data_IF_636225630933
#
_entry.id   IF_636225630933
#
_cell.length_a   1.000
_cell.length_b   1.000
_cell.length_c   1.000
_cell.angle_alpha   90.00
_cell.angle_beta   90.00
_cell.angle_gamma   90.00
#
_symmetry.space_group_name_H-M   'P 1'
#
loop_
_entity.id
_entity.type
_entity.pdbx_description
1 polymer ?
#
# COMPACT_ATOMS: atom_id res chain seq x y z
N UNK A 1 -12.00 0.08 47.74
CA UNK A 1 -10.92 -0.52 46.43
C UNK A 1 -11.41 -1.77 46.66
N UNK A 2 -12.57 -2.11 45.55
CA UNK A 2 -12.66 -3.74 45.17
C UNK A 2 -12.24 -3.48 44.38
N UNK A 3 -10.76 -4.43 43.99
CA UNK A 3 -10.59 -4.75 42.36
C UNK A 3 -11.14 -5.77 42.17
N UNK A 4 -12.21 -5.51 41.54
CA UNK A 4 -12.89 -7.30 40.69
C UNK A 4 -12.41 -7.68 40.11
N UNK A 5 -11.74 -8.73 40.40
CA UNK A 5 -10.79 -10.35 40.27
C UNK A 5 -11.54 -10.87 39.47
N UNK A 6 -12.48 -10.77 38.07
CA UNK A 6 -12.92 -11.49 37.61
C UNK A 6 -12.11 -12.04 36.70
N UNK A 7 -11.42 -13.15 36.82
CA UNK A 7 -10.66 -14.13 36.46
C UNK A 7 -11.46 -14.94 35.69
N UNK A 8 -11.74 -14.26 34.33
CA UNK A 8 -12.62 -14.63 32.94
C UNK A 8 -11.99 -15.40 32.28
N UNK A 9 -12.00 -17.32 32.76
CA UNK A 9 -11.74 -18.06 31.63
C UNK A 9 -11.51 -17.59 29.98
N UNK A 10 -10.01 -18.15 29.66
CA UNK A 10 -9.59 -17.55 28.32
C UNK A 10 -10.84 -17.88 27.58
N UNK A 11 -11.45 -17.15 26.44
CA UNK A 11 -12.38 -17.50 25.39
C UNK A 11 -11.46 -18.46 25.02
N UNK A 12 -12.02 -19.47 23.79
CA UNK A 12 -11.32 -20.10 22.85
C UNK A 12 -11.14 -19.60 21.74
N UNK A 13 -11.33 -18.07 21.53
CA UNK A 13 -10.82 -16.95 20.44
C UNK A 13 -10.05 -16.45 21.12
N UNK A 14 -9.52 -15.97 22.34
CA UNK A 14 -8.74 -15.52 23.11
C UNK A 14 -7.55 -15.89 22.83
N UNK A 15 -7.86 -17.02 23.26
CA UNK A 15 -6.41 -17.90 23.14
C UNK A 15 -5.92 -18.29 21.54
N UNK A 16 -7.10 -18.23 20.64
CA UNK A 16 -6.46 -18.50 19.31
C UNK A 16 -5.70 -16.96 18.64
N UNK A 17 -6.51 -15.92 19.71
CA UNK A 17 -5.57 -14.33 18.98
C UNK A 17 -4.39 -14.58 19.31
N UNK A 18 -4.40 -14.93 20.72
CA UNK A 18 -2.71 -14.98 21.44
C UNK A 18 -1.66 -15.94 20.89
N UNK A 19 -2.11 -17.48 20.25
CA UNK A 19 -1.70 -17.97 19.29
C UNK A 19 -1.08 -17.67 18.25
N UNK A 20 -2.03 -16.50 17.47
CA UNK A 20 -1.93 -15.58 16.18
C UNK A 20 -0.72 -14.81 16.58
N UNK A 21 -1.23 -14.02 17.13
CA UNK A 21 0.57 -12.84 17.59
C UNK A 21 1.40 -13.21 18.00
N UNK A 22 1.65 -14.58 18.77
CA UNK A 22 3.21 -15.26 18.96
C UNK A 22 3.73 -15.44 17.93
N UNK A 23 2.75 -15.80 16.54
CA UNK A 23 2.98 -16.87 15.49
C UNK A 23 3.57 -15.17 14.35
N UNK A 24 3.04 -14.10 14.74
CA UNK A 24 3.54 -13.12 13.95
C UNK A 24 4.62 -12.74 13.35
N UNK A 25 5.78 -12.86 14.94
CA UNK A 25 7.27 -12.22 14.55
C UNK A 25 7.62 -13.71 14.29
N UNK A 26 7.64 -14.42 14.01
CA UNK A 26 8.23 -15.97 13.62
C UNK A 26 7.77 -15.91 11.85
N UNK A 27 6.68 -15.09 11.36
CA UNK A 27 6.36 -15.33 10.51
C UNK A 27 6.94 -14.04 9.52
N UNK A 28 7.29 -12.77 10.26
CA UNK A 28 8.10 -11.94 9.64
C UNK A 28 9.47 -12.28 9.21
N UNK A 29 9.84 -12.78 10.07
CA UNK A 29 11.30 -13.79 10.10
C UNK A 29 11.94 -14.96 8.86
N UNK A 30 10.96 -15.40 9.12
CA UNK A 30 10.58 -16.51 7.72
C UNK A 30 10.30 -15.68 6.22
N UNK A 31 9.35 -14.24 6.50
CA UNK A 31 9.11 -13.93 5.31
C UNK A 31 11.02 -13.26 4.85
N UNK A 32 11.79 -13.15 5.75
CA UNK A 32 13.09 -12.44 5.38
C UNK A 32 14.27 -13.42 4.74
N UNK A 33 13.99 -14.02 5.73
CA UNK A 33 15.05 -15.53 4.80
C UNK A 33 14.51 -16.03 4.01
N UNK A 34 13.46 -16.10 3.04
CA UNK A 34 12.53 -16.63 2.23
C UNK A 34 13.10 -15.63 1.04
N UNK A 35 13.64 -14.27 1.16
CA UNK A 35 14.24 -13.65 0.34
C UNK A 35 15.61 -13.89 -0.13
N UNK A 36 16.53 -14.79 0.26
CA UNK A 36 17.47 -15.71 0.05
C UNK A 36 17.44 -16.42 -0.53
N UNK A 37 15.82 -17.67 -0.64
CA UNK A 37 15.23 -18.63 -1.30
C UNK A 37 15.73 -18.80 -2.70
N UNK A 38 16.11 -20.57 -3.43
CA UNK A 38 16.81 -20.61 -4.65
C UNK A 38 16.27 -19.77 -5.37
N UNK A 39 14.58 -19.97 -4.91
CA UNK A 39 13.65 -20.11 -5.78
C UNK A 39 12.78 -18.89 -6.33
N UNK A 40 13.17 -17.93 -7.38
CA UNK A 40 13.23 -16.73 -7.43
C UNK A 40 11.41 -15.98 -8.12
N UNK A 41 10.69 -17.16 -7.77
CA UNK A 41 9.15 -16.83 -7.24
C UNK A 41 8.74 -16.56 -6.31
N UNK A 42 10.02 -17.64 -5.35
CA UNK A 42 9.44 -17.38 -4.13
C UNK A 42 9.78 -16.19 -3.07
N UNK A 43 11.42 -15.67 -3.51
CA UNK A 43 11.88 -14.68 -3.48
C UNK A 43 10.69 -13.76 -3.97
N UNK A 44 10.30 -13.57 -5.20
CA UNK A 44 9.11 -12.41 -5.41
C UNK A 44 7.97 -12.04 -4.80
N UNK A 45 7.76 -13.34 -4.12
CA UNK A 45 6.28 -13.37 -3.46
C UNK A 45 6.82 -12.86 -1.70
N UNK A 46 7.76 -13.07 -1.36
CA UNK A 46 8.09 -13.04 -0.17
C UNK A 46 8.40 -11.37 -0.17
N UNK A 47 9.25 -10.69 -1.01
CA UNK A 47 9.44 -9.21 -1.48
C UNK A 47 7.71 -9.00 -1.28
N UNK A 48 7.02 -9.10 -2.13
CA UNK A 48 5.92 -8.63 -2.24
C UNK A 48 5.29 -8.21 -0.61
N UNK A 49 5.03 -9.20 -0.44
CA UNK A 49 4.36 -9.42 1.07
C UNK A 49 5.13 -8.19 1.88
N UNK A 50 6.32 -8.29 2.09
CA UNK A 50 6.80 -7.51 2.89
C UNK A 50 6.56 -5.58 2.28
N UNK A 51 6.47 -5.23 1.34
CA UNK A 51 6.31 -4.31 0.80
C UNK A 51 5.03 -3.73 0.89
N UNK A 52 3.88 -5.23 0.74
CA UNK A 52 2.46 -4.60 0.85
C UNK A 52 2.42 -4.17 2.08
N UNK A 53 2.82 -4.78 3.30
CA UNK A 53 2.79 -4.42 4.41
C UNK A 53 3.80 -3.22 5.19
N UNK A 54 4.70 -2.61 4.48
CA UNK A 54 5.33 -1.16 4.38
C UNK A 54 4.02 -0.45 4.00
N UNK A 55 3.17 -0.42 3.14
CA UNK A 55 2.48 0.37 2.18
C UNK A 55 3.15 1.44 0.85
N UNK A 56 4.24 0.50 0.22
CA UNK A 56 4.69 0.69 -0.27
C UNK A 56 4.70 -0.40 -1.89
N UNK A 57 2.91 -0.37 -1.93
CA UNK A 57 2.73 -0.77 -3.28
C UNK A 57 2.82 -0.02 -4.64
N UNK A 58 2.90 -1.04 -5.64
CA UNK A 58 3.91 -0.68 -6.67
C UNK A 58 2.33 0.35 -7.53
N UNK A 59 1.11 0.42 -6.75
CA UNK A 59 0.05 1.43 -6.96
C UNK A 59 -0.02 2.77 -7.26
N UNK A 60 1.12 3.12 -6.25
CA UNK A 60 1.71 4.83 -6.46
C UNK A 60 2.64 5.13 -7.20
N UNK A 61 2.35 4.68 -8.68
CA UNK A 61 2.65 5.50 -9.08
C UNK A 61 2.32 7.25 -9.85
N UNK A 62 3.28 7.86 -8.94
CA UNK A 62 3.09 9.07 -9.17
C UNK A 62 3.26 9.47 -10.62
N UNK A 63 2.60 9.99 -11.21
CA UNK A 63 2.71 10.27 -12.24
C UNK A 63 3.86 11.46 -12.62
N UNK A 64 4.96 11.30 -13.32
CA UNK A 64 5.73 12.10 -14.07
C UNK A 64 5.72 13.36 -13.35
N UNK A 65 4.44 14.11 -13.49
CA UNK A 65 3.89 15.56 -13.37
C UNK A 65 3.95 15.70 -11.75
N UNK A 66 3.41 14.55 -10.82
CA UNK A 66 3.25 14.72 -9.24
C UNK A 66 4.73 14.38 -8.68
N UNK A 67 5.25 13.56 -9.15
CA UNK A 67 6.74 13.56 -8.58
C UNK A 67 7.94 14.75 -8.91
N UNK A 68 7.55 15.50 -10.21
CA UNK A 68 8.41 16.61 -10.80
C UNK A 68 7.82 17.97 -9.66
N UNK A 69 6.55 18.26 -8.84
CA UNK A 69 6.29 19.22 -7.83
C UNK A 69 6.49 18.43 -6.73
N UNK A 70 6.81 16.77 -6.50
CA UNK A 70 7.36 17.19 -4.93
C UNK A 70 9.29 17.24 -4.60
N UNK A 71 9.50 16.63 -5.69
CA UNK A 71 11.40 16.94 -6.29
C UNK A 71 11.55 18.51 -6.22
N UNK A 72 10.71 19.74 -6.31
CA UNK A 72 10.58 21.21 -6.31
C UNK A 72 10.66 21.48 -7.72
N UNK A 73 10.88 20.67 -8.95
CA UNK A 73 10.98 20.99 -10.28
C UNK A 73 9.66 21.67 -10.72
N UNK A 74 8.31 21.91 -10.00
CA UNK A 74 7.05 22.38 -10.42
C UNK A 74 6.69 23.42 -9.41
N UNK A 75 6.24 24.60 -9.99
CA UNK A 75 5.90 25.65 -9.54
C UNK A 75 4.41 25.53 -9.74
N UNK A 76 3.73 25.48 -8.06
CA UNK A 76 1.93 26.07 -8.24
C UNK A 76 2.30 27.42 -8.71
N UNK A 77 2.17 27.82 -9.42
CA UNK A 77 1.99 29.39 -9.80
C UNK A 77 0.40 29.48 -9.83
N UNK A 78 -0.26 30.57 -8.87
CA UNK A 78 -1.21 30.43 -8.76
C UNK A 78 -2.19 30.85 -7.30
N UNK A 79 -1.91 32.09 -6.78
CA UNK A 79 -2.92 32.64 -5.55
C UNK A 79 -4.25 32.92 -6.16
N UNK A 80 -5.31 32.39 -6.07
CA UNK A 80 -6.41 32.86 -6.23
C UNK A 80 -7.64 32.49 -6.78
N UNK A 81 -8.94 33.14 -6.74
CA UNK A 81 -10.42 32.53 -6.16
C UNK A 81 -10.66 32.05 -7.27
N UNK A 82 -9.62 31.48 -8.72
CA UNK A 82 -10.20 30.90 -9.79
C UNK A 82 -9.48 29.50 -9.84
N UNK A 83 -10.38 28.93 -9.60
CA UNK A 83 -9.22 27.24 -9.62
C UNK A 83 -9.57 27.02 -11.16
N UNK A 84 -8.69 26.75 -11.98
CA UNK A 84 -8.99 25.72 -12.99
C UNK A 84 -7.85 24.91 -13.04
N UNK A 85 -8.79 23.54 -12.55
CA UNK A 85 -8.29 22.46 -12.64
C UNK A 85 -7.63 22.08 -13.92
N UNK A 86 -6.01 21.46 -13.92
CA UNK A 86 -5.47 21.30 -14.76
C UNK A 86 -5.69 20.42 -15.88
N UNK A 87 -6.60 20.79 -17.05
CA UNK A 87 -6.75 19.96 -18.34
C UNK A 87 -7.68 19.24 -18.10
N UNK A 88 -8.88 19.72 -18.18
CA UNK A 88 -9.74 18.66 -19.27
C UNK A 88 -9.20 19.10 -20.63
N UNK A 89 -8.48 17.52 -20.68
CA UNK A 89 -8.08 17.01 -22.30
C UNK A 89 -9.66 16.66 -22.87
N UNK A 90 -10.06 17.43 -23.39
CA UNK A 90 -11.56 17.00 -24.86
C UNK A 90 -11.36 15.75 -24.73
N UNK A 91 -12.73 14.85 -24.50
CA UNK A 91 -13.20 14.07 -25.00
C UNK A 91 -13.42 14.05 -26.89
N UNK A 92 -12.53 13.66 -27.87
CA UNK A 92 -12.82 13.64 -28.65
C UNK A 92 -11.82 12.18 -29.35
N UNK A 93 -12.65 11.19 -29.25
CA UNK A 93 -12.85 9.75 -29.38
C UNK A 93 -13.69 9.30 -30.11
N UNK A 94 -14.49 10.54 -31.28
CA UNK A 94 -15.54 10.20 -31.95
C UNK A 94 -14.97 10.21 -33.76
N UNK A 95 -14.16 10.01 -34.29
CA UNK A 95 -13.56 9.87 -35.43
C UNK A 95 -12.55 8.99 -36.31
N UNK A 96 -12.54 7.81 -35.51
CA UNK A 96 -11.94 6.50 -36.61
C UNK A 96 -12.63 5.61 -36.98
N UNK A 97 -13.83 5.90 -37.85
CA UNK A 97 -14.23 5.00 -38.04
C UNK A 97 -14.75 5.46 -39.82
N UNK A 98 -14.38 6.06 -39.98
CA UNK A 98 -14.12 6.59 -42.00
C UNK A 98 -12.93 6.83 -42.84
N UNK A 99 -11.82 5.09 -42.34
CA UNK A 99 -11.18 5.30 -43.10
C UNK A 99 -11.04 3.56 -43.40
N UNK A 100 -12.20 2.78 -44.16
CA UNK A 100 -11.43 1.74 -45.25
C UNK A 100 -12.36 1.74 -46.58
#
# INVERSE_FOLDING_TARGET
MSTTDSASDPTPVEDARDALQESVPKAAETLGDLLDADDERVRIRAAEAILDRAGLTKAKSYSTKEAQVHIGGGEYSGRGLNRTDPLEDGDDLDDLDDLL
#
